data_IF_902645944829
#
_entry.id   IF_902645944829
#
_cell.length_a   1.000
_cell.length_b   1.000
_cell.length_c   1.000
_cell.angle_alpha   90.00
_cell.angle_beta   90.00
_cell.angle_gamma   90.00
#
_symmetry.space_group_name_H-M   'P 1'
#
loop_
_entity.id
_entity.type
_entity.pdbx_description
1 polymer ?
#
# COMPACT_ATOMS: atom_id res chain seq x y z
N UNK A 1 -7.61 12.93 11.94
CA UNK A 1 -7.42 14.11 10.99
C UNK A 1 -5.48 14.30 10.35
N UNK A 2 -4.68 13.79 9.17
CA UNK A 2 -2.92 13.88 9.10
C UNK A 2 -2.83 15.14 9.07
N UNK A 3 -3.20 16.03 9.05
CA UNK A 3 -2.45 17.54 8.75
C UNK A 3 -2.45 18.21 9.87
N UNK A 4 -0.77 18.71 10.28
CA UNK A 4 -0.33 19.71 11.44
C UNK A 4 -0.74 20.57 11.55
N UNK A 5 -1.32 20.86 9.92
CA UNK A 5 -1.68 22.60 10.34
C UNK A 5 -2.86 23.24 10.17
N UNK A 6 -4.31 22.17 10.37
CA UNK A 6 -5.35 22.45 10.52
C UNK A 6 -6.07 23.14 9.98
N UNK A 7 -6.09 23.03 8.97
CA UNK A 7 -6.41 24.05 7.05
C UNK A 7 -8.15 23.46 7.28
N UNK A 8 -8.36 21.89 7.81
CA UNK A 8 -9.64 21.33 7.67
C UNK A 8 -10.31 21.19 5.92
N UNK A 9 -9.45 21.48 5.00
CA UNK A 9 -9.13 21.09 3.72
C UNK A 9 -7.84 20.91 3.09
N UNK A 10 -7.74 20.19 1.86
CA UNK A 10 -6.66 20.23 1.62
C UNK A 10 -6.97 20.30 -0.14
N UNK A 11 -5.98 20.60 -1.17
CA UNK A 11 -6.26 20.54 -2.36
C UNK A 11 -5.41 19.92 -3.34
N UNK A 12 -5.39 19.57 -4.60
CA UNK A 12 -4.14 19.28 -5.34
C UNK A 12 -3.39 20.01 -5.10
N UNK A 13 -1.80 20.06 -5.18
CA UNK A 13 -0.54 20.31 -5.28
C UNK A 13 -0.13 21.71 -4.15
N UNK A 14 -1.49 21.21 -3.02
CA UNK A 14 -0.78 21.44 -1.61
C UNK A 14 0.21 21.02 -1.06
N UNK A 15 1.51 21.43 -0.54
CA UNK A 15 2.86 20.99 0.20
C UNK A 15 1.96 20.92 1.86
N UNK A 16 1.85 19.71 2.36
CA UNK A 16 1.82 19.41 3.13
C UNK A 16 2.44 18.75 4.12
N UNK A 17 2.22 18.48 5.52
CA UNK A 17 3.24 18.12 6.34
C UNK A 17 2.32 16.73 7.43
N UNK A 18 2.44 15.52 7.33
CA UNK A 18 1.22 14.64 7.90
C UNK A 18 2.03 13.88 9.03
N UNK A 19 1.36 13.44 9.59
CA UNK A 19 2.10 12.25 11.06
C UNK A 19 1.28 10.97 10.03
N UNK A 20 2.42 9.95 10.36
CA UNK A 20 1.99 8.70 9.25
C UNK A 20 1.54 7.18 10.26
N UNK A 21 0.47 6.66 9.64
CA UNK A 21 0.51 5.85 10.98
C UNK A 21 1.48 4.60 10.67
N UNK A 22 1.72 4.20 9.85
CA UNK A 22 2.67 2.73 9.91
C UNK A 22 3.66 3.26 9.01
N UNK A 23 4.97 2.59 9.36
CA UNK A 23 5.96 2.20 8.70
C UNK A 23 6.54 0.91 8.07
N UNK A 24 6.63 0.50 6.93
CA UNK A 24 6.85 -0.49 6.19
C UNK A 24 8.33 -0.92 5.78
N UNK A 25 8.29 -1.85 5.88
CA UNK A 25 10.20 -2.27 5.02
C UNK A 25 10.36 -3.92 5.40
N UNK A 26 10.53 -4.10 4.11
CA UNK A 26 11.38 -5.59 4.15
C UNK A 26 13.35 -5.23 4.89
N UNK A 27 13.38 -6.88 4.96
CA UNK A 27 14.92 -6.61 5.50
C UNK A 27 15.79 -6.01 4.25
N UNK A 28 15.29 -5.87 2.90
CA UNK A 28 16.46 -5.41 1.65
C UNK A 28 16.32 -4.03 2.10
N UNK A 29 15.24 -3.54 2.19
CA UNK A 29 14.55 -1.98 2.53
C UNK A 29 15.08 -1.83 3.67
N UNK A 30 15.03 -2.25 4.86
CA UNK A 30 15.57 -1.89 6.14
C UNK A 30 17.21 -1.91 5.94
N UNK A 31 17.81 -2.22 5.16
CA UNK A 31 19.25 -2.36 4.44
C UNK A 31 19.38 -0.77 3.36
N UNK A 32 18.49 -0.53 2.92
CA UNK A 32 18.97 0.99 2.57
C UNK A 32 18.47 1.81 3.70
N UNK A 33 17.10 1.80 4.19
CA UNK A 33 16.99 2.95 5.53
C UNK A 33 18.19 2.93 5.97
N UNK A 34 18.85 1.71 7.14
CA UNK A 34 19.58 2.19 7.87
C UNK A 34 20.82 2.59 7.44
N UNK A 35 20.88 3.22 5.85
CA UNK A 35 22.20 3.89 5.94
C UNK A 35 21.79 5.07 6.14
N UNK A 36 20.59 5.56 5.37
CA UNK A 36 20.23 7.10 6.10
C UNK A 36 19.70 6.98 7.31
N UNK A 37 18.97 6.03 8.46
CA UNK A 37 19.25 6.11 9.89
C UNK A 37 20.71 6.60 10.33
N UNK A 38 21.87 5.66 10.10
CA UNK A 38 22.96 5.92 10.30
C UNK A 38 23.69 7.42 10.07
N UNK A 39 23.48 7.73 8.59
CA UNK A 39 24.01 9.66 8.59
C UNK A 39 23.29 10.27 9.80
N UNK A 40 22.02 10.17 9.93
CA UNK A 40 21.27 11.01 10.92
C UNK A 40 22.06 10.64 12.54
N UNK A 41 22.93 9.76 12.53
CA UNK A 41 23.71 9.47 13.56
C UNK A 41 22.73 8.86 14.92
N UNK A 42 21.76 8.24 14.15
CA UNK A 42 21.22 7.03 14.90
C UNK A 42 20.20 7.58 16.36
N UNK A 43 19.19 8.35 15.95
CA UNK A 43 18.53 9.26 16.75
C UNK A 43 17.89 8.67 17.36
N UNK A 44 17.38 7.72 17.31
CA UNK A 44 16.30 6.40 17.63
C UNK A 44 15.15 6.57 16.31
N UNK A 45 14.14 5.94 16.61
CA UNK A 45 12.53 6.14 15.88
C UNK A 45 11.94 6.37 17.12
N UNK A 46 10.73 7.11 16.30
CA UNK A 46 9.77 7.78 16.73
C UNK A 46 8.27 6.86 17.60
N UNK A 47 8.14 5.93 17.16
CA UNK A 47 7.37 4.60 17.77
C UNK A 47 8.21 3.03 17.24
N UNK A 48 8.14 2.14 18.44
CA UNK A 48 8.11 0.95 18.26
C UNK A 48 7.67 0.30 17.88
N UNK A 49 5.73 0.58 18.08
CA UNK A 49 4.63 -0.40 17.70
C UNK A 49 3.87 -0.04 16.67
N UNK A 50 4.84 0.70 15.33
CA UNK A 50 4.02 0.94 14.09
C UNK A 50 5.14 1.39 12.89
N UNK A 51 6.01 0.62 12.96
CA UNK A 51 7.34 -0.10 12.31
C UNK A 51 7.21 -1.37 12.37
N UNK A 52 6.41 -1.62 11.19
CA UNK A 52 6.63 -3.10 10.54
C UNK A 52 7.88 -3.56 9.35
N UNK A 53 8.46 -4.97 10.49
CA UNK A 53 9.62 -5.21 9.37
C UNK A 53 9.38 -7.06 9.13
N UNK A 54 9.20 -7.49 8.02
CA UNK A 54 9.75 -8.20 7.58
C UNK A 54 10.70 -8.73 7.10
N UNK A 55 10.89 -9.83 6.71
CA UNK A 55 12.13 -10.77 6.18
C UNK A 55 11.48 -11.38 4.96
N UNK A 56 11.34 -11.60 3.87
CA UNK A 56 10.56 -12.03 2.59
C UNK A 56 10.85 -11.80 1.53
N UNK A 57 11.93 -11.10 1.07
CA UNK A 57 13.12 -11.12 -0.19
C UNK A 57 13.39 -12.21 -0.36
N UNK A 58 14.76 -12.15 0.68
CA UNK A 58 16.25 -13.13 0.90
C UNK A 58 15.32 -13.92 1.57
N UNK A 59 14.82 -14.95 1.65
CA UNK A 59 14.40 -16.04 2.72
C UNK A 59 14.40 -17.89 2.29
N UNK A 60 15.17 -17.72 0.95
CA UNK A 60 15.77 -18.85 0.34
C UNK A 60 16.92 -19.89 1.19
N UNK A 61 16.27 -21.04 1.78
CA UNK A 61 17.89 -21.94 2.53
C UNK A 61 18.88 -21.82 1.51
N UNK A 62 18.91 -21.70 0.46
CA UNK A 62 19.44 -22.58 -0.42
C UNK A 62 20.88 -21.14 -0.61
N UNK A 63 20.33 -19.97 -0.31
CA UNK A 63 20.85 -18.34 0.00
C UNK A 63 21.63 -18.17 1.23
N UNK A 64 20.47 -18.48 1.91
CA UNK A 64 20.59 -18.45 3.46
C UNK A 64 22.11 -18.29 4.25
N UNK A 65 23.64 -19.07 3.66
CA UNK A 65 24.51 -19.03 4.25
C UNK A 65 25.56 -17.75 3.34
N UNK A 66 24.64 -17.62 2.72
CA UNK A 66 25.91 -16.26 1.73
C UNK A 66 25.89 -15.00 2.89
N UNK A 67 27.24 -14.33 2.64
CA UNK A 67 27.09 -13.35 3.86
C UNK A 67 26.31 -12.20 3.81
N UNK A 68 26.30 -11.62 2.55
CA UNK A 68 24.97 -10.68 2.03
C UNK A 68 23.66 -10.93 3.01
N UNK A 69 23.25 -12.02 2.52
CA UNK A 69 21.48 -12.11 3.25
C UNK A 69 21.79 -12.44 4.58
N UNK A 70 23.17 -12.97 5.20
CA UNK A 70 22.98 -12.64 6.74
C UNK A 70 23.51 -11.76 7.10
N UNK A 71 23.98 -10.64 6.68
CA UNK A 71 23.71 -9.02 6.74
C UNK A 71 23.10 -8.50 6.67
N UNK A 72 21.56 -9.05 5.72
CA UNK A 72 20.28 -8.23 5.79
C UNK A 72 19.87 -8.88 7.28
N UNK A 73 19.46 -10.07 7.48
CA UNK A 73 19.20 -10.48 8.35
C UNK A 73 19.56 -10.47 9.89
N UNK A 74 20.75 -9.97 9.94
CA UNK A 74 21.78 -9.60 11.29
C UNK A 74 20.89 -8.02 11.26
N UNK A 75 20.83 -7.27 10.13
CA UNK A 75 20.65 -5.85 10.55
C UNK A 75 18.95 -6.24 10.71
N UNK A 76 17.91 -6.54 10.26
CA UNK A 76 16.71 -6.52 10.41
C UNK A 76 16.87 -7.13 12.38
N UNK A 77 17.67 -8.02 12.66
CA UNK A 77 17.62 -8.46 13.68
C UNK A 77 18.36 -7.61 15.08
N UNK A 78 19.29 -6.83 14.67
CA UNK A 78 19.66 -5.98 15.39
C UNK A 78 18.81 -4.34 15.65
N UNK A 79 18.21 -4.28 14.15
CA UNK A 79 16.90 -3.25 14.66
C UNK A 79 15.40 -3.34 15.11
N UNK A 80 15.39 -5.00 14.99
CA UNK A 80 14.62 -5.06 16.24
C UNK A 80 14.58 -4.83 17.98
N UNK A 81 16.05 -5.20 18.24
CA UNK A 81 16.66 -6.13 19.82
C UNK A 81 16.73 -3.87 19.79
N UNK A 82 17.45 -3.14 18.84
CA UNK A 82 18.01 -1.71 19.58
C UNK A 82 16.88 -0.83 19.24
N UNK A 83 15.70 -1.13 18.68
CA UNK A 83 14.49 -0.48 18.94
C UNK A 83 13.38 -0.96 19.67
N UNK A 84 13.38 -1.78 19.93
CA UNK A 84 12.34 -2.79 20.93
C UNK A 84 11.47 -2.78 20.29
N UNK A 85 11.23 -3.37 18.52
CA UNK A 85 9.97 -3.74 18.03
C UNK A 85 9.22 -4.60 18.36
N UNK A 86 7.91 -3.62 18.42
CA UNK A 86 6.56 -5.29 18.61
C UNK A 86 6.04 -5.70 17.48
N UNK A 87 6.83 -5.15 16.06
CA UNK A 87 5.74 -4.94 14.79
C UNK A 87 6.88 -6.18 13.71
N UNK A 88 7.74 -6.78 14.49
CA UNK A 88 8.69 -7.69 13.65
C UNK A 88 8.11 -9.30 13.69
N UNK A 89 7.83 -9.28 12.14
CA UNK A 89 7.55 -10.51 11.23
C UNK A 89 8.53 -11.97 11.28
N UNK A 90 9.73 -11.02 11.66
CA UNK A 90 11.10 -12.52 11.38
C UNK A 90 11.24 -12.98 9.74
N UNK A 91 11.98 -13.64 9.47
CA UNK A 91 12.40 -14.02 7.95
C UNK A 91 11.34 -15.46 8.19
N UNK A 92 11.13 -15.11 7.04
CA UNK A 92 9.97 -16.20 5.88
C UNK A 92 8.85 -16.62 6.69
N UNK A 93 8.09 -15.60 7.28
CA UNK A 93 7.05 -16.05 7.73
C UNK A 93 5.89 -15.52 6.76
N UNK A 94 5.71 -14.63 6.26
CA UNK A 94 4.76 -14.27 5.33
C UNK A 94 5.04 -12.97 4.50
N UNK A 95 4.43 -12.75 3.09
CA UNK A 95 4.90 -11.18 2.24
C UNK A 95 4.17 -10.32 2.84
N UNK A 96 5.36 -8.77 3.31
CA UNK A 96 5.13 -8.13 4.10
C UNK A 96 3.73 -7.38 3.83
N UNK A 97 3.35 -6.97 2.87
CA UNK A 97 2.27 -6.79 2.18
C UNK A 97 1.14 -7.68 2.57
N UNK A 98 1.18 -8.65 2.64
CA UNK A 98 -0.41 -9.80 2.31
C UNK A 98 -0.44 -9.83 4.31
N UNK A 99 0.36 -10.03 5.03
CA UNK A 99 0.50 -9.38 6.83
C UNK A 99 -0.41 -8.46 6.90
N UNK A 100 0.66 -7.32 7.00
CA UNK A 100 -0.34 -6.12 6.73
C UNK A 100 -1.47 -5.58 6.72
N UNK A 101 -1.86 -6.33 5.22
CA UNK A 101 -3.28 -6.10 4.92
C UNK A 101 -4.45 -6.56 5.68
N UNK A 102 -3.78 -8.16 5.91
CA UNK A 102 -4.66 -8.81 6.91
C UNK A 102 -5.15 -8.94 8.05
N UNK A 103 -4.03 -7.80 8.80
CA UNK A 103 -4.02 -8.17 10.24
C UNK A 103 -3.65 -6.71 10.61
N UNK A 104 -3.44 -5.56 10.00
CA UNK A 104 -3.15 -4.12 10.70
C UNK A 104 -3.67 -3.12 9.53
N UNK A 105 -3.51 -3.19 8.29
CA UNK A 105 -3.90 -2.10 7.75
C UNK A 105 -5.56 -1.34 7.94
N UNK A 106 -5.84 -0.41 8.33
CA UNK A 106 -7.13 0.00 8.70
C UNK A 106 -7.55 1.21 7.20
N UNK A 107 -8.72 1.28 7.10
CA UNK A 107 -9.62 2.60 6.62
C UNK A 107 -9.48 3.55 6.96
N UNK A 108 -8.89 4.65 6.00
CA UNK A 108 -8.84 6.07 6.67
C UNK A 108 -7.09 5.92 7.44
N UNK A 109 -6.49 5.13 7.64
CA UNK A 109 -4.77 5.33 7.60
C UNK A 109 -3.79 6.17 6.33
N UNK A 110 -2.93 6.30 6.71
CA UNK A 110 -1.66 6.65 6.07
C UNK A 110 -0.17 6.06 6.06
N UNK A 111 -0.21 4.74 5.48
CA UNK A 111 0.83 4.31 5.30
C UNK A 111 2.30 4.61 4.47
N UNK A 112 3.38 4.27 4.62
CA UNK A 112 4.36 4.40 3.96
C UNK A 112 5.00 3.33 4.04
N UNK A 113 5.87 2.93 2.76
CA UNK A 113 6.63 1.61 2.50
C UNK A 113 8.20 1.92 1.86
N UNK A 114 9.01 1.47 1.96
CA UNK A 114 10.08 1.23 1.00
C UNK A 114 10.01 0.22 0.27
N UNK A 115 8.99 0.05 -0.01
CA UNK A 115 8.54 -0.71 -1.57
C UNK A 115 7.32 -0.15 -2.33
N UNK A 116 7.48 -0.52 -3.39
CA UNK A 116 6.64 0.01 -4.61
C UNK A 116 4.93 -0.95 -4.26
N UNK A 117 5.18 -1.78 -3.91
CA UNK A 117 3.74 -2.55 -3.67
C UNK A 117 3.01 -2.61 -2.29
N UNK A 118 3.36 -1.33 -1.65
CA UNK A 118 2.90 -0.67 -0.06
C UNK A 118 1.40 -0.03 -0.52
N UNK A 119 1.12 -0.04 -1.69
CA UNK A 119 -0.46 0.55 -2.33
C UNK A 119 -1.25 -0.26 -2.10
N UNK A 120 -0.85 -2.15 -2.37
CA UNK A 120 -1.89 -3.02 -2.03
C UNK A 120 -2.71 -2.64 -0.75
N UNK A 121 -2.24 -1.66 0.63
CA UNK A 121 -3.36 -1.81 1.24
C UNK A 121 -4.47 -0.81 1.09
N UNK A 122 -4.62 -0.06 -0.01
CA UNK A 122 -5.45 0.41 -0.49
C UNK A 122 -6.96 -0.08 -0.70
N UNK A 123 -7.02 -1.17 -0.96
CA UNK A 123 -7.50 -2.72 -0.84
C UNK A 123 -8.85 -2.49 -0.01
N UNK A 124 -8.94 -1.79 1.18
CA UNK A 124 -9.49 -1.86 2.75
C UNK A 124 -9.74 -0.31 2.61
N UNK A 125 -9.25 0.68 1.96
CA UNK A 125 -9.40 1.87 1.67
C UNK A 125 -8.37 3.01 2.59
N UNK A 126 -7.49 2.15 2.59
CA UNK A 126 -6.10 3.01 3.21
C UNK A 126 -5.27 3.80 2.40
N UNK A 127 -4.81 4.39 2.83
CA UNK A 127 -3.71 5.24 1.71
C UNK A 127 -2.27 4.85 2.03
N UNK A 128 -2.09 4.08 1.71
CA UNK A 128 -0.47 3.54 1.22
C UNK A 128 0.34 3.38 -0.17
N UNK A 129 1.29 4.40 0.65
CA UNK A 129 1.99 4.84 -0.55
C UNK A 129 4.04 4.46 -0.69
N UNK A 130 4.39 3.61 -1.68
CA UNK A 130 5.92 3.20 -1.31
C UNK A 130 6.49 4.68 -2.01
N UNK A 131 7.14 4.88 -1.23
CA UNK A 131 8.64 5.44 -1.20
C UNK A 131 10.04 5.02 -1.14
N UNK A 132 10.88 5.90 -1.72
CA UNK A 132 12.67 5.67 -1.31
C UNK A 132 13.01 5.62 -0.20
N UNK A 133 13.87 4.57 0.08
CA UNK A 133 13.93 4.39 2.03
C UNK A 133 15.06 5.67 2.31
N UNK A 134 15.30 6.70 2.02
CA UNK A 134 15.48 7.86 2.38
C UNK A 134 14.49 8.55 2.88
N UNK A 135 13.60 8.38 1.84
CA UNK A 135 12.21 9.08 2.25
C UNK A 135 11.14 8.86 3.50
N UNK A 136 11.28 7.27 3.23
CA UNK A 136 10.56 6.44 4.48
C UNK A 136 11.19 6.50 5.84
N UNK A 137 12.81 7.06 5.87
CA UNK A 137 13.59 6.89 7.29
C UNK A 137 13.06 8.37 7.80
N UNK A 138 12.72 9.26 7.36
CA UNK A 138 12.36 11.00 7.89
C UNK A 138 11.36 10.57 8.84
N UNK A 139 9.99 9.88 8.69
CA UNK A 139 8.68 9.01 9.18
C UNK A 139 9.40 8.29 10.25
N UNK A 140 9.79 7.52 10.01
CA UNK A 140 10.72 6.42 11.29
C UNK A 140 11.20 7.26 12.34
N UNK A 141 12.19 8.06 11.78
CA UNK A 141 12.61 9.28 12.96
C UNK A 141 11.38 10.09 14.08
N UNK A 142 11.02 10.59 12.94
CA UNK A 142 10.00 11.89 13.44
C UNK A 142 8.79 11.76 13.53
N UNK A 143 8.41 10.50 13.08
CA UNK A 143 6.75 9.91 12.92
C UNK A 143 5.53 11.03 11.60
N UNK A 144 6.36 12.25 11.21
CA UNK A 144 5.89 12.96 10.18
C UNK A 144 6.68 12.87 8.79
N UNK A 145 5.83 12.97 7.86
CA UNK A 145 6.70 13.57 6.41
C UNK A 145 5.78 14.69 5.69
N UNK A 146 6.49 14.84 4.46
CA UNK A 146 5.92 15.63 3.61
C UNK A 146 5.04 15.30 2.32
N UNK A 147 3.90 15.59 2.10
CA UNK A 147 3.69 15.34 0.62
C UNK A 147 2.98 16.68 0.02
N UNK A 148 3.40 16.64 -1.58
CA UNK A 148 2.38 17.50 -2.22
C UNK A 148 1.15 16.64 -2.71
N UNK A 149 0.08 17.03 -2.02
CA UNK A 149 -1.06 16.58 -2.47
C UNK A 149 -1.13 16.13 -3.47
N UNK A 150 -1.07 14.97 -4.30
CA UNK A 150 -1.81 14.73 -5.85
C UNK A 150 -2.69 14.77 -6.43
N UNK A 151 -2.84 14.92 -7.58
CA UNK A 151 -4.26 14.70 -8.34
C UNK A 151 -4.84 13.22 -8.30
N UNK A 152 -5.84 12.72 -8.34
CA UNK A 152 -6.52 11.72 -8.48
C UNK A 152 -7.78 11.30 -9.62
N UNK A 153 -7.22 10.22 -10.20
CA UNK A 153 -7.94 9.46 -11.13
C UNK A 153 -9.38 8.49 -11.29
N UNK A 154 -10.29 8.54 -11.63
CA UNK A 154 -11.03 7.35 -11.12
C UNK A 154 -11.10 6.69 -12.34
N UNK A 155 -10.99 5.24 -11.76
CA UNK A 155 -11.52 4.03 -12.87
C UNK A 155 -12.66 3.85 -12.19
N UNK A 156 -13.72 3.64 -12.74
CA UNK A 156 -14.96 3.32 -12.34
C UNK A 156 -15.90 1.88 -13.01
N UNK A 157 -15.80 1.19 -12.48
CA UNK A 157 -15.65 -0.46 -12.59
C UNK A 157 -17.87 -0.41 -12.38
N UNK A 158 -17.90 -1.08 -13.67
CA UNK A 158 -19.34 -0.96 -14.18
C UNK A 158 -19.57 -2.57 -14.08
N UNK A 159 -20.84 -3.17 -14.23
CA UNK A 159 -21.07 -4.44 -14.66
C UNK A 159 -20.44 -5.71 -13.16
N UNK A 160 -20.49 -6.62 -13.67
CA UNK A 160 -20.14 -8.11 -12.91
C UNK A 160 -19.30 -8.74 -13.53
N UNK A 161 -18.32 -9.06 -12.48
CA UNK A 161 -16.82 -10.31 -13.35
C UNK A 161 -17.45 -11.26 -13.74
N UNK A 162 -17.59 -12.17 -14.82
CA UNK A 162 -17.93 -13.23 -15.04
C UNK A 162 -17.14 -14.62 -14.51
N UNK A 163 -18.09 -15.62 -13.90
CA UNK A 163 -17.69 -17.06 -12.67
C UNK A 163 -15.73 -17.40 -13.35
N UNK A 164 -14.98 -17.22 -12.44
CA UNK A 164 -13.91 -17.20 -12.83
C UNK A 164 -12.69 -16.37 -13.14
N UNK A 165 -13.18 -15.13 -12.78
CA UNK A 165 -12.18 -13.88 -13.11
C UNK A 165 -12.05 -13.29 -12.23
N UNK A 166 -10.63 -13.15 -11.47
CA UNK A 166 -10.40 -12.48 -10.52
C UNK A 166 -9.53 -11.37 -10.57
N UNK A 167 -8.99 -11.04 -9.06
CA UNK A 167 -8.73 -9.77 -9.13
C UNK A 167 -7.62 -9.09 -10.05
N UNK A 168 -6.35 -10.59 -10.42
CA UNK A 168 -5.37 -10.57 -11.05
C UNK A 168 -5.93 -10.07 -12.48
N UNK A 169 -6.92 -10.67 -12.96
CA UNK A 169 -7.74 -10.86 -14.28
C UNK A 169 -8.31 -8.80 -14.66
N UNK A 170 -9.12 -8.69 -13.99
CA UNK A 170 -9.70 -7.24 -13.31
C UNK A 170 -8.37 -6.00 -13.83
N UNK A 171 -7.71 -6.03 -12.80
CA UNK A 171 -6.05 -5.40 -13.22
C UNK A 171 -5.33 -5.37 -14.41
N UNK A 172 -4.92 -6.41 -15.14
CA UNK A 172 -4.56 -6.78 -16.45
C UNK A 172 -5.68 -5.99 -17.43
N UNK A 173 -6.89 -6.43 -17.31
CA UNK A 173 -7.13 -5.62 -18.01
C UNK A 173 -7.80 -4.28 -17.88
N UNK A 174 -7.51 -3.74 -17.07
CA UNK A 174 -7.35 -2.27 -16.96
C UNK A 174 -6.38 -2.00 -17.60
N UNK A 175 -5.51 -2.42 -17.25
CA UNK A 175 -3.77 -2.51 -17.72
C UNK A 175 -3.74 -2.37 -18.95
N UNK A 176 -4.54 -3.00 -20.00
CA UNK A 176 -4.81 -3.20 -21.35
C UNK A 176 -5.55 -2.37 -21.84
N UNK A 177 -6.65 -1.93 -21.58
CA UNK A 177 -7.88 -0.89 -21.62
C UNK A 177 -6.68 0.46 -21.60
N UNK A 178 -6.64 0.86 -20.56
CA UNK A 178 -5.67 2.36 -20.10
C UNK A 178 -4.26 2.04 -21.04
N UNK A 179 -3.59 0.76 -21.51
CA UNK A 179 -2.37 0.75 -22.07
C UNK A 179 -1.23 1.06 -21.04
N UNK A 180 -0.33 1.28 -21.67
CA UNK A 180 0.86 2.34 -20.80
C UNK A 180 0.75 3.70 -20.82
N UNK A 181 -0.16 4.20 -20.68
CA UNK A 181 -0.73 5.68 -20.54
C UNK A 181 -0.33 6.50 -19.49
N UNK A 182 0.87 7.50 -19.40
CA UNK A 182 0.66 7.69 -18.55
C UNK A 182 -0.56 9.35 -17.54
N UNK A 183 -1.47 8.54 -17.92
CA UNK A 183 -2.73 9.42 -17.00
C UNK A 183 -2.68 8.59 -15.75
N UNK A 184 -2.47 8.09 -15.18
CA UNK A 184 -1.75 7.22 -14.07
C UNK A 184 -0.75 7.82 -13.33
N UNK A 185 0.38 8.33 -14.03
CA UNK A 185 1.63 9.05 -13.26
C UNK A 185 1.66 9.92 -12.63
N UNK A 186 2.26 9.72 -11.03
CA UNK A 186 2.13 10.73 -10.63
C UNK A 186 0.49 11.11 -9.73
N UNK A 187 -0.38 10.49 -9.69
CA UNK A 187 -1.62 10.32 -9.68
C UNK A 187 -2.40 9.30 -8.68
N UNK A 188 -2.97 9.73 -7.85
CA UNK A 188 -3.93 8.19 -7.02
C UNK A 188 -4.84 8.03 -8.11
N UNK A 189 -4.78 7.05 -7.81
CA UNK A 189 -5.74 5.29 -8.39
C UNK A 189 -6.96 5.66 -7.96
N UNK A 190 -8.38 6.05 -7.88
CA UNK A 190 -9.28 5.57 -6.67
C UNK A 190 -10.29 4.59 -8.01
N UNK A 191 -10.62 3.22 -7.10
CA UNK A 191 -11.32 2.69 -8.08
C UNK A 191 -12.58 2.79 -7.08
N UNK A 192 -13.89 3.32 -7.65
CA UNK A 192 -15.09 3.60 -7.77
C UNK A 192 -15.87 2.43 -8.80
N UNK A 193 -17.51 3.08 -8.59
CA UNK A 193 -18.65 2.30 -9.10
C UNK A 193 -18.89 0.84 -8.77
N UNK A 194 -20.28 0.96 -9.58
CA UNK A 194 -21.14 -0.58 -8.85
C UNK A 194 -20.36 -1.70 -9.15
N UNK A 195 -19.39 -2.01 -10.02
CA UNK A 195 -18.55 -3.13 -10.24
C UNK A 195 -17.82 -3.45 -8.96
N UNK A 196 -17.43 -2.52 -8.09
CA UNK A 196 -16.48 -2.56 -6.82
C UNK A 196 -16.80 -3.62 -6.15
N UNK A 197 -18.54 -4.02 -6.05
CA UNK A 197 -19.14 -4.48 -5.29
C UNK A 197 -19.52 -6.11 -5.02
N UNK A 198 -18.67 -6.70 -6.10
CA UNK A 198 -18.83 -7.79 -6.92
C UNK A 198 -17.24 -8.10 -7.19
N UNK A 199 -16.60 -7.24 -6.03
CA UNK A 199 -14.79 -7.77 -6.09
C UNK A 199 -14.94 -8.12 -4.42
N UNK A 200 -14.53 -9.16 -4.04
CA UNK A 200 -13.93 -10.03 -2.94
C UNK A 200 -12.14 -8.99 -2.49
N UNK A 201 -12.11 -8.68 -1.32
CA UNK A 201 -11.09 -8.42 -0.48
C UNK A 201 -10.07 -8.85 -1.01
N UNK A 202 -9.78 -10.18 -1.30
CA UNK A 202 -8.79 -10.38 -2.04
C UNK A 202 -8.56 -9.95 -4.05
N UNK A 203 -9.56 -9.80 -4.23
CA UNK A 203 -9.40 -9.13 -5.51
C UNK A 203 -9.37 -7.73 -5.40
N UNK A 204 -9.70 -7.44 -4.67
CA UNK A 204 -9.50 -5.81 -4.25
C UNK A 204 -8.04 -5.85 -4.16
N UNK A 205 -7.49 -6.44 -2.95
CA UNK A 205 -5.86 -6.62 -2.50
C UNK A 205 -5.35 -6.97 -4.31
N UNK A 206 -5.47 -7.53 -4.99
CA UNK A 206 -4.25 -7.91 -6.22
C UNK A 206 -4.61 -6.43 -7.17
N UNK A 207 -5.91 -5.86 -7.41
CA UNK A 207 -6.02 -4.22 -8.44
C UNK A 207 -5.41 -3.44 -7.43
N UNK A 208 -5.60 -3.45 -6.21
CA UNK A 208 -4.94 -1.97 -5.54
C UNK A 208 -2.96 -2.01 -5.63
N UNK A 209 -2.59 -3.86 -5.76
CA UNK A 209 -1.30 -4.08 -5.23
C UNK A 209 -0.62 -3.74 -6.68
N UNK A 210 -1.28 -3.94 -7.63
CA UNK A 210 -0.87 -3.61 -9.19
C UNK A 210 -1.13 -2.08 -9.62
N UNK A 211 -1.55 -1.73 -9.06
CA UNK A 211 -1.85 -0.04 -9.63
C UNK A 211 -0.40 0.63 -9.29
N UNK A 212 0.78 0.36 -9.21
CA UNK A 212 2.01 0.70 -9.38
C UNK A 212 2.51 0.66 -10.67
N UNK A 213 1.98 -0.61 -11.39
CA UNK A 213 2.19 -0.27 -12.97
C UNK A 213 1.52 0.25 -13.86
N UNK A 214 0.16 0.48 -13.81
CA UNK A 214 -0.09 2.33 -14.34
C UNK A 214 0.48 3.26 -14.24
N UNK A 215 1.68 3.16 -13.20
CA UNK A 215 2.24 4.45 -12.58
C UNK A 215 1.47 5.34 -11.32
N UNK A 216 0.65 4.60 -11.07
CA UNK A 216 0.05 5.43 -9.74
C UNK A 216 1.04 5.41 -8.51
N UNK A 217 0.76 6.43 -7.97
CA UNK A 217 1.40 6.92 -6.51
C UNK A 217 0.51 5.27 -5.62
N UNK A 218 -0.71 5.12 -5.55
CA UNK A 218 -1.49 4.03 -5.37
C UNK A 218 -2.57 3.99 -5.76
N UNK A 219 -3.25 2.43 -5.34
CA UNK A 219 -4.94 2.19 -5.61
C UNK A 219 -5.55 2.34 -4.65
N UNK A 220 -6.48 2.91 -3.82
CA UNK A 220 -7.68 2.42 -3.03
C UNK A 220 -8.74 2.45 -3.79
N UNK A 221 -9.26 1.74 -3.02
CA UNK A 221 -10.93 1.54 -2.76
C UNK A 221 -12.01 1.97 -1.19
N UNK A 222 -13.03 2.60 -1.85
CA UNK A 222 -13.63 3.49 -0.69
C UNK A 222 -14.03 1.67 0.16
N UNK A 223 -13.96 2.26 1.34
CA UNK A 223 -14.32 0.95 2.61
C UNK A 223 -16.27 0.43 2.33
N UNK A 224 -16.31 -0.61 2.59
CA UNK A 224 -17.82 -0.65 2.74
C UNK A 224 -18.14 -2.25 3.74
N UNK A 225 -19.40 -2.50 3.27
CA UNK A 225 -19.88 -3.64 4.70
C UNK A 225 -18.48 -5.25 4.38
N UNK A 226 -18.57 -5.50 2.97
CA UNK A 226 -17.02 -6.29 3.10
C UNK A 226 -15.69 -6.01 3.82
N UNK A 227 -15.42 -5.10 3.44
CA UNK A 227 -14.46 -4.49 4.06
C UNK A 227 -14.52 -4.40 5.45
N UNK A 228 -15.71 -4.28 6.22
CA UNK A 228 -15.86 -3.89 7.77
C UNK A 228 -16.07 -6.01 7.96
N UNK A 229 -16.72 -6.16 7.70
CA UNK A 229 -17.13 -7.58 7.55
C UNK A 229 -15.18 -8.51 7.92
N UNK A 230 -14.50 -8.16 6.94
CA UNK A 230 -13.37 -8.34 6.77
C UNK A 230 -12.49 -8.29 8.14
N UNK A 231 -12.27 -6.91 8.66
CA UNK A 231 -11.43 -6.35 9.80
C UNK A 231 -12.35 -6.95 10.92
N UNK A 232 -13.77 -7.51 11.06
CA UNK A 232 -14.34 -7.90 12.14
C UNK A 232 -13.88 -9.29 12.51
N UNK A 233 -13.52 -10.11 11.17
CA UNK A 233 -13.16 -11.54 11.46
C UNK A 233 -11.65 -12.08 11.49
N UNK A 234 -10.45 -10.04 11.67
CA UNK A 234 -9.30 -10.68 12.25
C UNK A 234 -9.62 -11.24 13.70
N UNK A 235 -8.39 -11.58 14.00
CA UNK A 235 -8.40 -12.71 15.81
C UNK A 235 -8.28 -11.54 16.53
N UNK A 236 -7.17 -10.55 16.40
CA UNK A 236 -6.63 -9.67 17.77
C UNK A 236 -7.88 -8.45 17.45
N UNK A 237 -8.30 -8.18 18.84
CA UNK A 237 -9.02 -7.28 19.12
C UNK A 237 -8.22 -5.95 18.61
N UNK A 238 -7.12 -5.59 18.98
CA UNK A 238 -6.57 -4.76 18.79
C UNK A 238 -6.59 -4.15 17.06
N UNK A 239 -6.87 -4.82 16.39
CA UNK A 239 -6.42 -5.13 14.86
C UNK A 239 -8.19 -4.44 14.24
N UNK A 240 -9.48 -4.29 15.56
CA UNK A 240 -10.25 -4.40 14.54
C UNK A 240 -11.08 -2.76 14.88
N UNK A 241 -10.11 -1.92 15.48
CA UNK A 241 -10.75 -0.69 16.22
C UNK A 241 -10.05 0.44 15.26
N UNK A 242 -10.36 2.00 15.94
CA UNK A 242 -9.95 2.56 15.33
C UNK A 242 -9.44 3.20 13.79
N UNK A 243 -11.01 2.57 13.28
CA UNK A 243 -10.71 2.64 11.72
C UNK A 243 -11.81 4.42 11.36
N UNK A 244 -11.43 4.88 9.97
CA UNK A 244 -12.61 5.99 9.55
C UNK A 244 -12.77 5.48 8.36
N UNK A 245 -14.02 5.55 8.13
CA UNK A 245 -14.37 5.21 6.90
C UNK A 245 -14.51 6.58 6.21
N UNK A 246 -13.87 6.45 5.09
CA UNK A 246 -14.11 7.88 4.42
C UNK A 246 -14.11 7.26 3.06
N UNK A 247 -15.17 8.06 2.38
CA UNK A 247 -16.09 8.12 1.63
C UNK A 247 -15.89 8.99 0.13
N UNK A 248 -15.64 8.82 -1.00
CA UNK A 248 -15.55 10.11 -1.97
C UNK A 248 -16.69 10.88 -1.68
N UNK A 249 -16.72 12.05 -1.91
CA UNK A 249 -17.64 13.43 -1.86
C UNK A 249 -18.41 12.93 -2.94
N UNK A 250 -20.04 13.36 -3.10
CA UNK A 250 -20.81 13.21 -4.64
C UNK A 250 -20.18 14.04 -5.71
N UNK A 251 -19.08 15.11 -5.15
CA UNK A 251 -18.72 16.37 -6.15
C UNK A 251 -17.48 15.79 -5.95
N UNK A 252 -16.55 15.26 -6.02
CA UNK A 252 -15.45 15.09 -6.11
C UNK A 252 -14.83 15.18 -7.35
N UNK A 253 -13.71 16.62 -7.26
CA UNK A 253 -13.12 16.75 -8.75
C UNK A 253 -12.29 15.50 -8.94
N UNK A 254 -11.96 14.81 -9.88
CA UNK A 254 -10.90 14.12 -10.78
C UNK A 254 -10.46 14.78 -12.24
N UNK A 255 -8.70 14.07 -12.07
CA UNK A 255 -8.14 14.70 -13.09
C UNK A 255 -8.55 14.24 -14.83
N UNK A 256 -9.09 12.98 -14.61
CA UNK A 256 -9.61 12.15 -15.34
C UNK A 256 -10.83 10.74 -15.08
N UNK A 257 -11.54 10.70 -15.59
CA UNK A 257 -12.18 9.41 -15.45
C UNK A 257 -12.33 8.91 -16.53
N UNK A 258 -12.56 7.42 -15.88
CA UNK A 258 -12.44 6.25 -17.07
C UNK A 258 -13.08 4.63 -16.51
N UNK A 259 -14.68 4.95 -17.48
CA UNK A 259 -15.41 3.59 -17.25
C UNK A 259 -14.81 2.49 -17.69
N UNK A 260 -14.94 1.10 -17.07
CA UNK A 260 -13.69 -0.26 -17.03
C UNK A 260 -15.19 -1.15 -17.17
N UNK A 261 -15.74 -1.85 -18.05
CA UNK A 261 -16.99 -2.76 -18.15
C UNK A 261 -16.62 -4.15 -17.79
N UNK A 262 -16.61 -4.90 -16.37
CA UNK A 262 -16.57 -6.08 -15.92
C UNK A 262 -17.10 -7.43 -16.41
N UNK A 263 -17.94 -6.94 -17.42
CA UNK A 263 -18.69 -7.90 -18.18
C UNK A 263 -17.92 -8.77 -19.66
N UNK A 264 -17.24 -7.76 -19.97
CA UNK A 264 -16.40 -7.95 -20.87
C UNK A 264 -15.66 -9.42 -21.45
N UNK A 265 -15.45 -9.63 -22.41
CA UNK A 265 -15.30 -11.18 -22.73
C UNK A 265 -13.71 -11.25 -22.98
N UNK A 266 -12.57 -10.17 -23.08
CA UNK A 266 -11.44 -9.96 -23.06
C UNK A 266 -10.34 -10.72 -21.82
N UNK A 267 -11.27 -10.54 -20.71
CA UNK A 267 -10.36 -11.37 -19.48
C UNK A 267 -9.51 -12.72 -20.21
N UNK A 268 -10.13 -13.23 -20.87
CA UNK A 268 -9.11 -14.87 -21.31
C UNK A 268 -8.31 -14.59 -22.16
N UNK A 269 -7.68 -13.84 -22.42
CA UNK A 269 -6.76 -13.28 -23.64
C UNK A 269 -5.59 -13.09 -22.43
N UNK A 270 -4.38 -13.70 -22.36
CA UNK A 270 -2.84 -13.93 -21.55
C UNK A 270 -2.18 -13.10 -22.00
N UNK A 271 -1.55 -11.42 -21.96
CA UNK A 271 -0.83 -11.00 -22.56
C UNK A 271 0.66 -12.16 -22.64
N UNK A 272 0.64 -12.07 -23.94
CA UNK A 272 2.15 -12.88 -24.37
C UNK A 272 2.67 -11.72 -24.65
N UNK A 273 4.63 -11.81 -23.85
CA UNK A 273 5.26 -10.72 -24.09
C UNK A 273 5.04 -10.68 -26.12
N UNK A 274 4.96 -9.40 -26.11
CA UNK A 274 5.26 -8.70 -27.50
C UNK A 274 6.57 -8.75 -27.76
N UNK A 275 7.61 -10.38 -28.21
CA UNK A 275 9.07 -10.28 -29.14
C UNK A 275 9.20 -9.12 -29.56
#
# INVERSE_FOLDING_TARGET
>A
MHDSNHKGFVAPGDLIRVFVDWILASEVSWAGMEKTYNSLRKPGIFRNDRFGLSGDHVVDPRVNKLPEVQALIGASERAKKTFKMTEYQGMNYTILHTEFYRERAQPGMLVVGSDSHTCSAGAIGCLAIGLGAADVTLPLVTGETWFNVPEAINIRLVGAPKPGIGGKDVILYILQVLKRNTIASDRIVEFTGPGVRHLSLDARFAVSNMTTELGGITGLLAPDDITQEFINRRKLTRHKWNTIYFKPDVDAEYAAVHEIDLTNDVFYRTLYPAG
#
